data_IF_519639985582
#
_entry.id   IF_519639985582
#
_cell.length_a   1.000
_cell.length_b   1.000
_cell.length_c   1.000
_cell.angle_alpha   90.00
_cell.angle_beta   90.00
_cell.angle_gamma   90.00
#
_symmetry.space_group_name_H-M   'P 1'
#
loop_
_entity.id
_entity.type
_entity.pdbx_description
1 polymer ?
#
# COMPACT_ATOMS: atom_id res chain seq x y z
N UNK A 1 53.30 -3.55 -3.84
CA UNK A 1 52.27 -4.86 -4.04
C UNK A 1 51.13 -4.78 -3.69
N UNK A 2 50.44 -3.45 -3.14
CA UNK A 2 48.72 -3.17 -3.43
C UNK A 2 48.34 -3.83 -3.99
N UNK A 3 48.50 -3.33 -5.38
CA UNK A 3 47.69 -3.43 -6.26
C UNK A 3 47.90 -4.58 -7.13
N UNK A 4 48.16 -5.62 -6.64
CA UNK A 4 48.45 -6.91 -7.06
C UNK A 4 47.06 -8.16 -6.33
N UNK A 5 47.25 -7.48 -4.56
CA UNK A 5 46.36 -8.08 -3.98
C UNK A 5 44.62 -7.28 -4.33
N UNK A 6 44.77 -6.31 -4.34
CA UNK A 6 43.33 -5.75 -4.96
C UNK A 6 42.48 -6.15 -5.98
N UNK A 7 43.17 -6.62 -6.94
CA UNK A 7 42.93 -7.25 -8.59
C UNK A 7 42.78 -8.98 -8.13
N UNK A 8 43.66 -9.46 -6.83
CA UNK A 8 42.82 -10.76 -7.05
C UNK A 8 41.70 -10.55 -5.53
N UNK A 9 41.38 -9.84 -4.97
CA UNK A 9 39.70 -9.75 -3.92
C UNK A 9 38.86 -9.49 -5.08
N UNK A 10 39.26 -8.62 -6.38
CA UNK A 10 38.05 -7.89 -6.97
C UNK A 10 37.75 -9.38 -8.39
N UNK A 11 39.28 -10.08 -8.28
CA UNK A 11 38.66 -11.63 -9.19
C UNK A 11 37.23 -12.44 -8.69
N UNK A 12 37.86 -12.15 -6.89
CA UNK A 12 37.47 -13.47 -6.04
C UNK A 12 35.97 -12.84 -5.74
N UNK A 13 35.77 -11.72 -6.02
CA UNK A 13 34.31 -11.27 -5.65
C UNK A 13 33.90 -11.24 -7.48
N UNK A 14 34.08 -10.95 -8.82
CA UNK A 14 33.74 -11.26 -9.79
C UNK A 14 33.51 -13.05 -9.47
N UNK A 15 34.01 -13.70 -9.17
CA UNK A 15 33.75 -15.16 -9.77
C UNK A 15 32.54 -15.89 -8.60
N UNK A 16 32.46 -14.94 -7.43
CA UNK A 16 31.13 -15.39 -7.35
C UNK A 16 29.66 -14.57 -7.70
N UNK A 17 30.21 -13.37 -8.20
CA UNK A 17 28.81 -13.55 -9.60
C UNK A 17 28.78 -14.01 -10.48
N UNK A 18 29.96 -15.04 -11.05
CA UNK A 18 29.57 -15.84 -11.91
C UNK A 18 29.45 -17.31 -11.61
N UNK A 19 29.34 -17.36 -10.22
CA UNK A 19 28.87 -18.84 -9.37
C UNK A 19 27.46 -18.48 -9.12
N UNK A 20 26.83 -17.45 -9.25
CA UNK A 20 25.49 -16.75 -8.40
C UNK A 20 24.63 -16.61 -10.30
N UNK A 21 25.41 -16.43 -11.00
CA UNK A 21 24.60 -16.12 -12.17
C UNK A 21 24.17 -17.42 -13.09
N UNK A 22 25.67 -18.58 -13.10
CA UNK A 22 25.45 -19.56 -14.31
C UNK A 22 25.05 -20.39 -13.63
N UNK A 23 24.39 -20.49 -12.29
CA UNK A 23 23.81 -21.87 -11.59
C UNK A 23 22.78 -22.14 -11.60
N UNK A 24 21.85 -20.95 -12.15
CA UNK A 24 20.16 -20.87 -12.18
C UNK A 24 20.03 -20.61 -13.73
N UNK A 25 19.27 -21.49 -14.43
CA UNK A 25 18.99 -21.56 -15.73
C UNK A 25 17.82 -20.03 -15.75
N UNK A 26 18.52 -18.53 -16.07
CA UNK A 26 17.63 -17.76 -16.41
C UNK A 26 17.89 -17.57 -17.59
N UNK A 27 16.50 -16.56 -18.39
CA UNK A 27 16.46 -16.28 -19.69
C UNK A 27 17.31 -15.08 -20.66
N UNK A 28 17.14 -15.80 -21.86
CA UNK A 28 18.64 -15.68 -22.89
C UNK A 28 18.43 -14.03 -22.74
N UNK A 29 17.94 -13.34 -22.11
CA UNK A 29 17.19 -11.32 -22.58
C UNK A 29 18.21 -11.07 -21.64
N UNK A 30 18.58 -11.21 -19.98
CA UNK A 30 19.04 -10.90 -19.15
C UNK A 30 20.80 -10.96 -19.63
N UNK A 31 21.64 -12.14 -19.94
CA UNK A 31 22.60 -12.17 -20.43
C UNK A 31 23.24 -12.03 -21.12
N UNK A 32 22.64 -10.90 -22.30
CA UNK A 32 22.82 -9.99 -23.35
C UNK A 32 22.91 -8.92 -22.11
N UNK A 33 21.93 -8.62 -21.33
CA UNK A 33 22.51 -7.14 -20.96
C UNK A 33 23.47 -6.99 -19.98
N UNK A 34 23.83 -8.10 -19.59
CA UNK A 34 25.17 -8.25 -18.61
C UNK A 34 26.69 -8.25 -19.61
N UNK A 35 26.45 -8.99 -20.77
CA UNK A 35 27.33 -9.07 -21.43
C UNK A 35 27.66 -7.68 -22.01
N UNK A 36 26.73 -7.18 -22.93
CA UNK A 36 26.72 -5.86 -23.19
C UNK A 36 27.98 -4.81 -22.02
N UNK A 37 26.96 -4.71 -20.77
CA UNK A 37 27.86 -4.05 -19.68
C UNK A 37 29.15 -4.35 -19.26
N UNK A 38 29.66 -5.81 -18.95
CA UNK A 38 31.09 -5.98 -19.61
C UNK A 38 32.27 -5.87 -20.86
N UNK A 39 31.34 -5.99 -21.53
CA UNK A 39 31.88 -5.65 -22.70
C UNK A 39 32.13 -4.22 -23.43
N UNK A 40 31.59 -3.15 -22.54
CA UNK A 40 31.74 -1.61 -22.97
C UNK A 40 32.66 -1.71 -21.93
N UNK A 41 33.01 -1.74 -20.52
CA UNK A 41 33.54 -1.63 -19.10
C UNK A 41 34.58 -2.10 -19.98
N UNK A 42 35.30 -3.25 -20.58
CA UNK A 42 36.67 -4.09 -21.25
C UNK A 42 37.32 -3.39 -22.45
N UNK A 43 36.44 -2.61 -22.68
CA UNK A 43 36.72 -1.46 -23.46
C UNK A 43 36.75 0.24 -23.30
N UNK A 44 36.76 0.51 -22.03
CA UNK A 44 37.11 1.81 -21.75
C UNK A 44 36.17 2.81 -22.13
N UNK A 45 35.02 2.00 -22.32
CA UNK A 45 34.04 3.02 -23.46
C UNK A 45 33.03 3.98 -21.80
N UNK A 46 33.15 3.74 -20.53
CA UNK A 46 32.01 4.12 -20.13
C UNK A 46 33.32 5.57 -19.51
N UNK A 47 32.97 6.79 -20.04
CA UNK A 47 32.95 7.76 -19.52
C UNK A 47 32.44 8.08 -18.61
N UNK A 48 32.98 9.39 -17.62
CA UNK A 48 32.54 9.06 -16.29
C UNK A 48 31.22 9.93 -16.43
N UNK A 49 30.60 9.49 -15.25
CA UNK A 49 29.35 10.61 -15.02
C UNK A 49 29.45 11.66 -14.80
N UNK A 50 28.96 12.66 -16.23
CA UNK A 50 28.81 13.89 -16.44
C UNK A 50 27.85 14.39 -16.39
N UNK A 51 27.85 14.68 -14.90
CA UNK A 51 26.22 15.17 -14.29
C UNK A 51 26.96 16.07 -12.97
N UNK A 52 27.77 17.06 -13.16
CA UNK A 52 28.56 17.96 -12.36
C UNK A 52 29.04 19.91 -13.47
N UNK A 53 28.09 20.47 -13.26
CA UNK A 53 28.78 21.06 -14.17
C UNK A 53 29.91 22.05 -13.59
N UNK A 54 30.96 21.76 -12.98
CA UNK A 54 32.20 22.88 -12.98
C UNK A 54 33.60 22.37 -13.16
N UNK A 55 33.67 23.06 -14.22
CA UNK A 55 35.68 22.30 -14.58
C UNK A 55 36.54 23.04 -13.20
N UNK A 56 36.26 22.33 -12.38
CA UNK A 56 37.91 22.11 -11.86
C UNK A 56 38.62 20.98 -11.59
N UNK A 57 40.20 20.77 -12.01
CA UNK A 57 40.72 19.66 -12.08
C UNK A 57 40.99 19.03 -10.51
N UNK A 58 40.45 18.33 -10.29
CA UNK A 58 40.69 17.39 -8.73
C UNK A 58 42.05 17.04 -8.80
N UNK A 59 43.23 16.55 -7.59
CA UNK A 59 44.20 15.74 -7.59
C UNK A 59 44.11 14.38 -7.50
N UNK A 60 44.84 13.33 -7.56
CA UNK A 60 44.90 11.80 -7.32
C UNK A 60 43.98 11.73 -5.59
N UNK A 61 44.45 11.63 -4.55
CA UNK A 61 44.44 11.75 -3.50
C UNK A 61 43.16 12.30 -2.83
N UNK A 62 42.03 12.92 -3.77
CA UNK A 62 40.35 12.92 -3.62
C UNK A 62 39.90 12.26 -4.04
N UNK A 63 40.02 11.29 -4.83
CA UNK A 63 39.56 10.20 -5.64
C UNK A 63 38.59 9.12 -4.93
N UNK A 64 39.35 8.89 -3.67
CA UNK A 64 39.20 8.04 -2.75
C UNK A 64 37.53 8.14 -2.01
N UNK A 65 37.40 9.64 -1.86
CA UNK A 65 35.81 9.59 -1.31
C UNK A 65 34.94 9.60 -2.73
N UNK A 66 34.96 10.02 -3.79
CA UNK A 66 33.79 10.17 -4.67
C UNK A 66 33.72 8.27 -5.49
N UNK A 67 34.35 7.21 -5.21
CA UNK A 67 33.92 6.18 -5.73
C UNK A 67 32.77 6.01 -4.45
N UNK A 68 32.55 6.40 -3.51
CA UNK A 68 31.32 5.68 -2.45
C UNK A 68 29.70 5.98 -3.56
N UNK A 69 29.89 6.70 -3.96
CA UNK A 69 28.12 7.06 -4.86
C UNK A 69 28.11 6.16 -5.63
N UNK A 70 28.56 5.81 -6.32
CA UNK A 70 28.88 5.19 -8.20
C UNK A 70 28.03 3.76 -7.49
N UNK A 71 28.60 2.79 -6.83
CA UNK A 71 28.40 1.47 -6.80
C UNK A 71 26.90 1.64 -5.57
N UNK A 72 26.58 2.58 -5.34
CA UNK A 72 25.42 2.87 -4.31
C UNK A 72 24.23 2.89 -5.42
N UNK A 73 24.39 3.44 -6.40
CA UNK A 73 23.02 3.81 -7.37
C UNK A 73 23.42 2.40 -8.46
N UNK A 74 24.09 1.64 -8.64
CA UNK A 74 24.02 0.63 -9.48
C UNK A 74 23.39 -0.81 -8.43
N UNK A 75 23.55 -0.87 -6.75
CA UNK A 75 22.80 -1.47 -6.29
C UNK A 75 21.56 -0.86 -5.73
N UNK A 76 21.39 -0.19 -6.05
CA UNK A 76 19.92 0.70 -6.41
C UNK A 76 19.43 0.19 -7.87
N UNK A 77 19.86 -0.08 -8.72
CA UNK A 77 19.23 -0.93 -10.06
C UNK A 77 19.20 -2.68 -9.92
N UNK A 78 20.36 -2.96 -9.21
CA UNK A 78 20.33 -4.36 -9.26
C UNK A 78 18.82 -4.82 -8.05
N UNK A 79 18.66 -4.01 -7.11
CA UNK A 79 17.24 -3.99 -5.92
C UNK A 79 16.44 -3.84 -6.81
N UNK A 80 16.00 -2.72 -7.77
CA UNK A 80 15.12 -2.78 -8.76
C UNK A 80 14.40 -3.78 -9.21
N UNK A 81 15.62 -4.42 -9.65
CA UNK A 81 15.20 -5.37 -10.97
C UNK A 81 15.23 -6.89 -10.31
N UNK A 82 15.55 -7.56 -9.22
CA UNK A 82 14.88 -8.13 -8.24
C UNK A 82 13.93 -8.03 -7.42
N UNK A 83 13.20 -7.04 -7.23
CA UNK A 83 11.97 -6.31 -6.82
C UNK A 83 10.69 -6.94 -8.28
N UNK A 84 11.10 -6.61 -9.57
CA UNK A 84 10.59 -6.67 -10.10
C UNK A 84 10.02 -8.26 -10.66
N UNK A 85 10.48 -9.36 -9.78
CA UNK A 85 10.02 -10.40 -10.56
C UNK A 85 9.41 -11.31 -9.54
N UNK A 86 8.91 -10.10 -8.41
CA UNK A 86 7.89 -11.41 -7.72
C UNK A 86 6.58 -10.54 -8.28
N UNK A 87 5.62 -11.66 -8.24
CA UNK A 87 4.06 -11.26 -8.90
C UNK A 87 3.13 -10.08 -7.23
N UNK A 88 4.29 -8.71 -7.21
CA UNK A 88 3.47 -7.54 -6.75
C UNK A 88 1.54 -7.26 -7.40
N UNK A 89 1.26 -7.40 -8.16
CA UNK A 89 0.17 -7.09 -8.33
C UNK A 89 -1.32 -7.66 -7.39
N UNK A 90 -0.89 -7.92 -6.54
CA UNK A 90 -2.15 -8.36 -5.55
C UNK A 90 -2.60 -7.68 -4.63
N UNK A 91 -3.81 -6.73 -4.29
CA UNK A 91 -3.85 -5.93 -3.79
C UNK A 91 -5.68 -6.33 -3.30
N UNK A 92 -6.29 -6.86 -2.73
CA UNK A 92 -7.53 -7.45 -2.29
C UNK A 92 -7.70 -6.21 -1.27
N UNK A 93 -8.97 -5.45 -1.74
CA UNK A 93 -10.10 -4.75 -0.88
C UNK A 93 -11.65 -4.92 -1.02
N UNK A 94 -12.14 -4.15 -0.57
CA UNK A 94 -13.77 -4.33 -0.43
C UNK A 94 -14.10 -3.39 -1.08
N UNK A 95 -15.07 -3.45 -2.53
CA UNK A 95 -15.40 -2.50 -3.18
C UNK A 95 -17.48 -2.46 -2.80
N UNK A 96 -17.53 -1.52 -2.88
CA UNK A 96 -19.17 -0.61 -2.76
C UNK A 96 -19.53 0.29 -3.94
N UNK A 97 -20.65 -0.50 -4.33
CA UNK A 97 -21.30 -0.21 -5.36
C UNK A 97 -22.64 0.44 -5.00
N UNK A 98 -22.64 2.27 -4.90
CA UNK A 98 -23.44 3.19 -4.88
C UNK A 98 -24.70 3.12 -5.14
N UNK A 99 -24.99 2.70 -6.46
CA UNK A 99 -26.65 2.33 -6.63
C UNK A 99 -27.10 1.26 -5.96
N UNK A 100 -26.87 0.25 -5.30
CA UNK A 100 -27.36 -0.73 -4.35
C UNK A 100 -26.92 -0.31 -2.74
N UNK A 101 -26.22 0.48 -2.26
CA UNK A 101 -26.27 0.59 -0.70
C UNK A 101 -27.65 2.05 -0.38
N UNK A 102 -28.30 1.93 0.59
CA UNK A 102 -29.24 2.18 0.98
C UNK A 102 -28.84 3.12 1.80
N UNK A 103 -27.41 2.88 2.61
CA UNK A 103 -27.18 3.87 3.57
C UNK A 103 -27.67 3.33 4.86
N UNK A 104 -27.79 2.06 5.40
CA UNK A 104 -28.49 1.31 6.45
C UNK A 104 -27.56 0.99 7.73
N UNK A 105 -26.17 1.65 7.55
CA UNK A 105 -25.17 1.60 8.58
C UNK A 105 -24.61 0.70 9.15
N UNK A 106 -25.74 -0.76 8.77
CA UNK A 106 -25.27 -2.20 9.47
C UNK A 106 -23.92 -2.66 9.01
N UNK A 107 -23.18 -2.35 7.82
CA UNK A 107 -21.93 -2.36 7.45
C UNK A 107 -20.76 -1.60 8.92
N UNK A 108 -21.17 -0.77 9.10
CA UNK A 108 -20.50 0.06 10.38
C UNK A 108 -20.41 -0.73 11.70
N UNK A 109 -21.94 -1.07 11.56
CA UNK A 109 -22.49 -1.60 13.50
C UNK A 109 -21.67 -2.91 13.45
N UNK A 110 -22.24 -3.71 12.12
CA UNK A 110 -20.77 -5.19 12.40
C UNK A 110 -19.53 -4.76 12.37
N UNK A 111 -19.07 -4.16 11.46
CA UNK A 111 -17.67 -3.83 11.46
C UNK A 111 -16.97 -3.50 12.85
N UNK A 112 -17.69 -2.52 13.71
CA UNK A 112 -17.46 -1.67 15.00
C UNK A 112 -17.13 -2.93 16.35
N UNK A 113 -18.79 -4.12 15.98
CA UNK A 113 -18.82 -4.81 17.07
C UNK A 113 -17.93 -6.17 16.75
N UNK A 114 -17.43 -6.79 15.79
CA UNK A 114 -16.81 -7.60 15.50
C UNK A 114 -15.14 -7.41 15.96
N UNK A 115 -14.61 -6.30 15.47
CA UNK A 115 -13.62 -5.78 16.10
C UNK A 115 -13.47 -5.40 17.64
N UNK A 116 -14.16 -5.06 18.25
CA UNK A 116 -14.16 -4.79 19.65
C UNK A 116 -14.21 -6.14 20.49
N UNK A 117 -15.01 -7.20 19.44
CA UNK A 117 -14.84 -8.90 20.07
C UNK A 117 -13.54 -9.21 20.10
N UNK A 118 -12.68 -9.12 19.25
CA UNK A 118 -11.51 -9.30 19.10
C UNK A 118 -10.11 -8.01 20.00
N UNK A 119 -10.86 -7.35 20.59
CA UNK A 119 -10.25 -6.47 22.02
C UNK A 119 -9.58 -5.26 20.86
N UNK A 120 -9.88 -5.00 19.66
CA UNK A 120 -9.17 -4.12 18.68
C UNK A 120 -10.37 -2.72 18.92
N UNK A 121 -9.73 -1.29 18.61
CA UNK A 121 -10.88 -0.32 18.72
C UNK A 121 -11.68 -0.72 18.34
N UNK A 122 -13.15 -0.51 19.08
CA UNK A 122 -14.62 -0.42 18.06
C UNK A 122 -14.51 0.57 17.26
N UNK A 123 -14.35 1.26 16.98
CA UNK A 123 -14.75 2.41 15.75
C UNK A 123 -14.82 1.82 14.13
N UNK A 124 -15.68 2.15 13.36
CA UNK A 124 -15.87 1.60 12.34
C UNK A 124 -14.47 1.60 11.62
N UNK A 125 -14.18 0.72 10.61
CA UNK A 125 -12.87 0.88 9.93
C UNK A 125 -13.86 1.24 8.40
N UNK A 126 -14.84 2.08 8.25
CA UNK A 126 -15.07 2.25 7.07
C UNK A 126 -16.84 3.33 7.25
N UNK A 127 -17.19 3.89 6.58
CA UNK A 127 -17.74 5.29 7.03
C UNK A 127 -18.60 5.65 6.11
N UNK A 128 -19.85 4.93 5.98
CA UNK A 128 -20.80 5.37 5.20
C UNK A 128 -20.99 6.61 4.99
N UNK A 129 -20.71 7.11 3.94
CA UNK A 129 -21.08 9.19 3.14
C UNK A 129 -22.45 9.18 2.17
N UNK A 130 -23.20 10.08 2.78
CA UNK A 130 -24.22 10.41 1.94
C UNK A 130 -23.88 11.70 0.91
N UNK A 131 -24.22 11.51 -0.34
CA UNK A 131 -23.98 12.92 -0.99
C UNK A 131 -25.51 13.00 -1.57
N UNK A 132 -26.29 14.19 -1.76
CA UNK A 132 -27.32 14.17 -2.40
C UNK A 132 -27.61 13.48 -3.54
N UNK A 133 -26.92 12.21 -4.21
CA UNK A 133 -27.18 11.39 -5.34
C UNK A 133 -26.72 10.25 -5.11
N UNK A 134 -25.74 10.13 -4.32
CA UNK A 134 -24.71 8.62 -4.15
C UNK A 134 -24.84 8.42 -2.77
N UNK A 135 -24.91 7.10 -1.91
CA UNK A 135 -24.71 6.96 -0.58
C UNK A 135 -24.02 5.68 -1.23
N UNK A 136 -22.62 5.47 -0.61
CA UNK A 136 -21.55 4.34 -0.37
C UNK A 136 -20.61 4.81 0.96
N UNK A 137 -20.27 3.27 1.15
CA UNK A 137 -19.25 3.26 1.95
C UNK A 137 -17.84 3.96 1.70
N UNK A 138 -16.69 4.71 2.67
CA UNK A 138 -15.57 5.26 2.19
C UNK A 138 -14.95 4.11 3.05
N UNK A 139 -13.49 3.35 2.92
CA UNK A 139 -13.12 2.65 3.44
C UNK A 139 -11.35 2.81 2.57
N UNK A 140 -10.84 1.75 3.37
CA UNK A 140 -9.17 1.62 3.33
C UNK A 140 -9.42 0.53 1.90
N UNK A 141 -8.74 0.95 0.40
CA UNK A 141 -8.49 0.02 -0.47
C UNK A 141 -6.57 -1.00 -0.57
N UNK A 142 -6.30 -0.88 0.63
CA UNK A 142 -5.42 -1.77 1.24
C UNK A 142 -4.44 -1.33 -0.61
N UNK A 143 -3.32 -0.21 -0.83
CA UNK A 143 -2.77 0.20 -1.93
C UNK A 143 -2.08 -0.66 -1.51
N UNK A 144 -0.99 -1.30 -3.24
CA UNK A 144 -0.07 -1.88 -3.28
C UNK A 144 1.12 -0.73 -2.94
N UNK A 145 0.97 0.27 -3.16
CA UNK A 145 2.33 1.73 -2.66
C UNK A 145 2.36 2.21 -1.51
N UNK A 146 1.44 1.81 -0.74
CA UNK A 146 0.37 2.77 0.21
C UNK A 146 1.18 3.05 1.34
N UNK A 147 1.20 4.62 0.83
CA UNK A 147 1.57 5.82 1.24
C UNK A 147 1.64 5.80 3.11
N UNK A 148 0.47 5.18 3.27
CA UNK A 148 0.25 5.33 4.99
C UNK A 148 0.86 4.33 5.69
N UNK A 149 1.52 3.40 5.00
CA UNK A 149 2.58 2.67 5.23
C UNK A 149 3.89 3.06 5.77
N UNK A 150 4.81 3.93 4.44
CA UNK A 150 5.88 4.89 3.90
C UNK A 150 5.89 6.04 5.16
N UNK A 151 4.52 6.37 5.77
CA UNK A 151 4.93 7.95 6.95
C UNK A 151 4.74 7.47 7.64
N UNK A 152 4.61 6.20 8.15
CA UNK A 152 4.51 5.54 9.58
C UNK A 152 6.08 5.76 10.01
N UNK A 153 5.99 6.75 11.47
CA UNK A 153 7.75 6.45 11.79
C UNK A 153 7.92 5.63 12.77
N UNK A 154 6.59 4.63 13.33
CA UNK A 154 7.07 3.67 14.41
C UNK A 154 6.52 2.42 13.48
N UNK A 155 6.48 2.33 12.27
CA UNK A 155 6.08 1.06 11.22
C UNK A 155 5.06 0.22 11.73
N UNK A 156 4.15 1.26 12.39
CA UNK A 156 3.01 0.20 13.38
C UNK A 156 1.71 -0.14 11.39
N UNK A 157 2.08 0.60 10.33
CA UNK A 157 1.72 0.12 9.43
C UNK A 157 2.17 -0.83 8.61
N UNK A 158 1.73 -2.14 8.22
CA UNK A 158 3.27 -3.08 7.47
C UNK A 158 2.34 -4.22 6.39
N UNK A 159 3.03 -3.92 5.09
CA UNK A 159 2.16 -4.89 3.97
C UNK A 159 2.21 -6.51 4.49
N UNK A 160 1.28 -7.41 4.59
CA UNK A 160 1.01 -8.25 4.93
C UNK A 160 0.22 -9.86 4.38
N UNK A 161 0.15 -10.52 3.79
CA UNK A 161 -0.57 -11.51 2.96
C UNK A 161 -1.35 -10.34 1.88
N UNK A 162 -0.99 -9.40 1.18
CA UNK A 162 -1.60 -8.93 0.12
C UNK A 162 -2.65 -7.87 0.66
N UNK A 163 -2.10 -7.48 1.79
CA UNK A 163 -3.41 -6.59 2.72
C UNK A 163 -2.17 -5.52 3.66
N UNK A 164 -2.92 -4.14 3.81
CA UNK A 164 -2.29 -3.46 4.16
C UNK A 164 -2.39 -3.42 5.74
N UNK A 165 -1.87 -3.68 6.88
CA UNK A 165 -2.61 -3.89 8.35
C UNK A 165 -1.84 -3.43 9.21
N UNK A 166 -2.51 -2.55 10.15
CA UNK A 166 -2.21 -1.89 10.94
C UNK A 166 -2.33 -2.60 12.62
N UNK A 167 -1.02 -2.47 13.56
CA UNK A 167 -0.68 -2.69 14.42
C UNK A 167 -1.19 -1.44 15.33
N UNK A 168 -2.27 -2.10 16.23
CA UNK A 168 -2.75 -1.07 17.74
C UNK A 168 -1.74 -0.85 18.44
N UNK A 169 -1.30 -1.50 18.84
CA UNK A 169 -0.36 -1.52 20.22
C UNK A 169 0.93 -0.74 19.66
N UNK A 170 1.55 -0.75 18.49
CA UNK A 170 2.71 0.30 18.35
C UNK A 170 2.07 1.30 17.62
N UNK A 171 1.16 1.47 17.36
CA UNK A 171 0.60 2.78 16.99
C UNK A 171 0.47 3.87 17.83
N UNK A 172 1.58 4.99 17.40
CA UNK A 172 1.31 6.61 18.60
C UNK A 172 0.35 7.35 18.47
N UNK A 173 -0.36 7.38 17.24
CA UNK A 173 -1.55 8.20 17.04
C UNK A 173 -0.69 9.52 16.76
N UNK A 174 0.38 9.53 16.15
CA UNK A 174 0.55 10.77 15.10
C UNK A 174 -0.05 10.92 13.98
N UNK A 175 -1.28 10.67 13.45
CA UNK A 175 -2.26 10.69 12.30
C UNK A 175 -1.72 10.86 11.03
N UNK A 176 -0.55 10.86 10.71
CA UNK A 176 0.47 11.11 9.70
C UNK A 176 -0.35 10.45 8.40
N UNK A 177 -0.70 8.84 8.95
CA UNK A 177 -1.24 8.02 7.96
C UNK A 177 -2.63 8.22 7.10
N UNK A 178 -3.23 9.07 8.19
CA UNK A 178 -4.65 9.85 7.64
C UNK A 178 -4.45 10.80 6.84
N UNK A 179 -3.72 11.63 7.25
CA UNK A 179 -3.74 12.39 6.29
C UNK A 179 -3.08 12.02 4.67
N UNK A 180 -2.02 11.30 5.18
CA UNK A 180 -1.54 10.56 3.61
C UNK A 180 -2.35 9.80 3.04
N UNK A 181 -3.32 9.24 3.45
CA UNK A 181 -4.69 8.44 3.01
C UNK A 181 -5.26 9.14 1.74
N UNK A 182 -4.85 8.89 0.87
CA UNK A 182 -5.50 9.81 -0.42
C UNK A 182 -6.95 10.07 -0.76
N UNK A 183 -7.44 8.42 -0.34
CA UNK A 183 -9.00 8.09 0.16
C UNK A 183 -9.73 8.53 1.13
N UNK A 184 -8.85 9.11 2.62
CA UNK A 184 -9.41 9.69 3.65
C UNK A 184 -9.94 8.42 4.30
N UNK A 185 -9.30 7.56 4.24
CA UNK A 185 -10.12 5.87 4.73
C UNK A 185 -9.66 5.38 6.09
N UNK A 186 -8.87 6.26 6.97
CA UNK A 186 -8.32 5.96 7.63
C UNK A 186 -8.08 7.43 9.01
N UNK A 187 -9.26 6.69 10.18
CA UNK A 187 -10.11 7.45 11.44
C UNK A 187 -8.87 7.18 12.42
N UNK A 188 -8.99 8.49 13.14
CA UNK A 188 -8.29 7.74 14.13
C UNK A 188 -9.22 7.80 15.61
N UNK A 189 -8.86 6.80 16.23
CA UNK A 189 -10.37 6.51 17.35
C UNK A 189 -8.94 6.65 18.75
N UNK A 190 -9.73 6.13 19.84
CA UNK A 190 -8.67 6.27 21.22
C UNK A 190 -10.10 5.66 22.57
N UNK A 191 -8.87 4.71 22.60
CA UNK A 191 -9.33 4.43 24.60
C UNK A 191 -8.67 4.84 26.00
N UNK A 192 -9.82 5.06 26.74
CA UNK A 192 -8.76 5.86 27.88
C UNK A 192 -7.53 5.17 28.40
N UNK A 193 -6.75 6.10 28.79
CA UNK A 193 -5.47 5.40 29.53
C UNK A 193 -5.70 4.99 31.42
N UNK A 194 -6.17 3.59 31.42
CA UNK A 194 -5.78 3.69 32.80
C UNK A 194 -4.90 4.37 33.53
N UNK A 195 -5.67 4.89 34.91
CA UNK A 195 -4.91 5.98 35.80
C UNK A 195 -4.60 6.98 35.31
N UNK A 196 -5.21 7.52 34.42
CA UNK A 196 -5.00 8.69 33.71
C UNK A 196 -6.56 9.15 33.48
N UNK A 197 -7.49 10.08 34.33
CA UNK A 197 -8.49 10.95 34.47
C UNK A 197 -8.40 11.31 32.98
N UNK A 198 -9.57 11.01 32.18
CA UNK A 198 -9.28 11.85 31.09
C UNK A 198 -9.93 13.71 31.00
N UNK A 199 -9.35 14.40 30.54
CA UNK A 199 -9.45 15.82 31.03
C UNK A 199 -11.26 16.00 30.67
N UNK A 200 -11.59 15.14 30.07
CA UNK A 200 -13.60 15.18 29.90
C UNK A 200 -13.98 15.03 31.11
N UNK A 201 -13.41 15.17 32.46
CA UNK A 201 -14.31 15.44 33.95
C UNK A 201 -13.85 16.59 34.27
N UNK A 202 -12.49 17.28 33.60
CA UNK A 202 -12.01 18.51 35.00
C UNK A 202 -12.27 19.65 34.17
N UNK A 203 -13.35 19.65 32.84
CA UNK A 203 -13.84 20.70 32.06
C UNK A 203 -15.36 20.25 32.45
N UNK A 204 -16.32 21.05 32.86
CA UNK A 204 -17.73 20.38 32.71
C UNK A 204 -18.03 20.96 31.67
N UNK A 205 -18.00 20.24 30.58
CA UNK A 205 -19.04 20.57 29.50
C UNK A 205 -20.24 20.73 29.86
N UNK A 206 -21.33 21.79 29.37
CA UNK A 206 -22.79 21.34 29.52
C UNK A 206 -23.45 20.31 29.38
N UNK A 207 -24.12 20.12 29.82
CA UNK A 207 -24.87 18.09 30.11
C UNK A 207 -25.17 18.11 28.89
N UNK A 208 -25.21 18.74 27.82
CA UNK A 208 -25.97 18.29 26.29
C UNK A 208 -24.63 17.69 25.61
N UNK A 209 -23.12 17.83 25.92
CA UNK A 209 -22.01 17.18 25.95
C UNK A 209 -21.42 16.34 26.55
N UNK A 210 -21.88 16.07 27.84
CA UNK A 210 -20.94 14.76 28.78
C UNK A 210 -22.43 13.87 27.67
N UNK A 211 -23.57 14.23 27.44
CA UNK A 211 -23.95 12.83 26.79
C UNK A 211 -23.02 12.12 25.39
N UNK A 212 -22.56 13.24 24.76
CA UNK A 212 -21.86 12.56 23.43
C UNK A 212 -20.96 11.97 23.36
N UNK A 213 -20.36 12.59 24.99
CA UNK A 213 -18.51 12.05 25.52
C UNK A 213 -18.61 10.52 26.02
N UNK A 214 -19.92 10.37 25.73
CA UNK A 214 -20.06 8.49 26.41
C UNK A 214 -20.10 7.97 25.44
N UNK A 215 -20.34 8.98 24.59
CA UNK A 215 -20.20 7.63 23.04
C UNK A 215 -19.08 7.67 21.72
N UNK A 216 -17.81 8.82 22.48
CA UNK A 216 -16.77 8.85 22.43
C UNK A 216 -16.80 10.05 21.32
N UNK A 217 -17.77 11.11 21.53
CA UNK A 217 -18.05 12.42 20.54
C UNK A 217 -17.28 13.10 21.04
N UNK A 218 -16.22 13.83 20.67
CA UNK A 218 -15.11 15.23 21.35
C UNK A 218 -16.11 16.57 21.45
N UNK A 219 -15.88 17.28 22.33
CA UNK A 219 -16.79 18.59 22.30
C UNK A 219 -16.64 19.59 20.81
N UNK A 220 -17.14 19.70 20.51
CA UNK A 220 -17.66 20.69 19.16
C UNK A 220 -16.88 20.50 17.96
N UNK A 221 -17.70 19.84 17.04
CA UNK A 221 -17.68 19.86 15.71
C UNK A 221 -16.23 19.88 14.65
N UNK A 222 -15.32 19.47 15.63
CA UNK A 222 -13.72 19.34 15.03
C UNK A 222 -13.71 18.27 14.27
N UNK A 223 -12.86 18.46 12.85
CA UNK A 223 -12.50 17.43 12.44
C UNK A 223 -11.54 15.55 12.81
N UNK A 224 -12.59 14.85 13.00
CA UNK A 224 -11.70 13.06 13.60
C UNK A 224 -10.05 13.44 13.41
N UNK A 225 -9.31 13.94 12.47
CA UNK A 225 -7.64 14.21 12.25
C UNK A 225 -7.52 15.42 13.58
N UNK A 226 -8.10 16.15 13.48
CA UNK A 226 -7.88 17.70 14.46
C UNK A 226 -8.15 17.38 15.94
N UNK A 227 -8.85 16.10 15.71
CA UNK A 227 -9.33 16.03 17.65
C UNK A 227 -8.79 15.27 18.25
N UNK A 228 -8.08 15.87 19.72
CA UNK A 228 -7.52 15.28 20.52
C UNK A 228 -8.06 15.43 21.62
N UNK A 229 -7.87 14.19 22.90
CA UNK A 229 -8.00 14.20 24.24
C UNK A 229 -7.05 13.70 25.46
N UNK A 230 -6.63 14.61 25.76
CA UNK A 230 -5.81 14.59 27.27
C UNK A 230 -6.06 13.04 28.25
N UNK A 231 -5.39 11.77 28.23
CA UNK A 231 -5.60 10.92 28.69
C UNK A 231 -6.25 9.64 28.06
N UNK A 232 -6.49 10.24 26.89
CA UNK A 232 -6.93 9.06 25.86
C UNK A 232 -6.12 8.73 24.35
N UNK A 233 -5.74 7.34 24.60
CA UNK A 233 -4.35 7.28 23.34
C UNK A 233 -5.22 7.04 22.17
N UNK A 234 -4.47 7.97 21.41
CA UNK A 234 -5.57 7.87 19.85
C UNK A 234 -4.57 6.79 19.38
N UNK A 235 -5.22 5.87 18.55
CA UNK A 235 -4.67 4.93 17.66
C UNK A 235 -5.51 4.96 16.42
N UNK A 236 -4.49 4.87 15.13
CA UNK A 236 -5.60 5.03 13.69
C UNK A 236 -5.91 3.91 13.58
N UNK A 237 -7.34 3.92 12.85
CA UNK A 237 -8.03 2.74 12.40
C UNK A 237 -8.78 2.48 11.51
N UNK A 238 -8.29 1.63 10.80
CA UNK A 238 -8.74 1.14 8.99
C UNK A 238 -8.87 -0.28 8.90
N UNK A 239 -9.53 -0.50 7.66
CA UNK A 239 -9.86 -1.87 7.65
C UNK A 239 -8.72 -2.93 7.30
N UNK A 240 -8.77 -3.86 7.73
CA UNK A 240 -7.85 -5.04 8.26
C UNK A 240 -8.30 -6.27 7.17
N UNK A 241 -9.65 -6.23 6.45
CA UNK A 241 -10.48 -7.22 5.89
C UNK A 241 -11.00 -8.32 6.56
N UNK A 242 -10.69 -8.18 7.86
CA UNK A 242 -11.36 -8.90 9.05
C UNK A 242 -10.43 -10.02 8.99
N UNK A 243 -9.58 -10.06 9.01
CA UNK A 243 -8.10 -11.29 8.86
C UNK A 243 -8.11 -11.92 9.62
N UNK A 244 -8.59 -11.90 11.06
CA UNK A 244 -8.87 -12.96 12.15
C UNK A 244 -9.68 -13.67 11.95
N UNK A 245 -10.87 -13.09 10.86
CA UNK A 245 -12.33 -13.71 10.75
C UNK A 245 -11.99 -15.04 9.27
N UNK A 246 -12.63 -16.50 9.70
CA UNK A 246 -13.02 -17.43 9.23
C UNK A 246 -13.81 -17.23 8.10
N UNK A 247 -15.17 -16.13 8.43
CA UNK A 247 -16.26 -15.39 7.40
C UNK A 247 -15.23 -14.32 6.67
N UNK A 248 -14.57 -13.67 6.81
CA UNK A 248 -14.00 -12.57 6.13
C UNK A 248 -14.38 -11.55 6.28
N UNK A 249 -14.41 -10.45 4.93
CA UNK A 249 -14.76 -8.85 5.68
C UNK A 249 -16.56 -9.11 5.75
N UNK A 250 -16.49 -8.87 7.27
CA UNK A 250 -17.96 -8.82 8.01
C UNK A 250 -19.11 -7.65 7.31
N UNK A 251 -18.74 -6.75 6.85
CA UNK A 251 -19.38 -5.57 6.56
C UNK A 251 -19.93 -6.12 5.19
N UNK A 252 -19.30 -6.96 3.92
CA UNK A 252 -20.26 -7.73 3.07
C UNK A 252 -20.91 -8.95 3.34
N UNK A 253 -20.74 -9.64 4.72
CA UNK A 253 -21.50 -10.17 5.30
C UNK A 253 -22.77 -9.96 5.35
N UNK A 254 -22.91 -9.18 6.02
CA UNK A 254 -23.88 -8.20 7.00
C UNK A 254 -24.61 -7.40 5.82
N UNK A 255 -24.22 -6.97 4.58
CA UNK A 255 -24.59 -6.20 3.60
C UNK A 255 -26.38 -6.75 2.82
N UNK A 256 -27.29 -6.39 3.92
CA UNK A 256 -28.98 -6.68 3.20
C UNK A 256 -28.95 -6.88 1.93
N UNK A 257 -28.38 -5.52 0.82
CA UNK A 257 -28.38 -4.92 -0.25
C UNK A 257 -27.51 -5.96 -1.37
N UNK A 258 -26.28 -6.32 -0.80
CA UNK A 258 -25.38 -6.94 -1.06
C UNK A 258 -24.52 -5.74 -1.73
N UNK A 259 -24.68 -4.53 -1.31
CA UNK A 259 -23.87 -3.63 -2.00
C UNK A 259 -22.37 -3.96 -1.69
N UNK A 260 -21.98 -4.62 -1.38
CA UNK A 260 -20.34 -4.47 -1.06
C UNK A 260 -20.50 -5.81 -1.16
N UNK A 261 -19.02 -6.33 -2.05
CA UNK A 261 -18.19 -7.05 -2.76
C UNK A 261 -16.53 -7.02 -2.17
N UNK A 262 -16.28 -8.19 -1.69
CA UNK A 262 -14.22 -8.56 -1.74
C UNK A 262 -14.06 -8.27 -3.03
N UNK A 263 -12.82 -7.39 -3.82
CA UNK A 263 -12.57 -7.77 -5.05
C UNK A 263 -11.16 -8.41 -4.72
N UNK A 264 -10.76 -8.95 -5.47
CA UNK A 264 -9.23 -9.53 -5.90
C UNK A 264 -9.09 -9.40 -7.20
N UNK A 265 -7.77 -8.64 -7.10
CA UNK A 265 -7.00 -8.28 -8.82
C UNK A 265 -6.81 -9.98 -9.30
N UNK A 266 -7.19 -10.83 -9.24
CA UNK A 266 -7.23 -12.20 -9.46
C UNK A 266 -8.28 -12.59 -10.31
N UNK A 267 -9.33 -12.21 -10.02
CA UNK A 267 -10.45 -12.45 -10.17
C UNK A 267 -11.11 -11.28 -11.38
N UNK A 268 -10.71 -9.71 -11.11
CA UNK A 268 -10.49 -9.13 -12.01
C UNK A 268 -10.10 -9.27 -13.03
N UNK A 269 -8.87 -9.91 -12.81
CA UNK A 269 -8.15 -9.78 -13.96
C UNK A 269 -8.43 -11.32 -14.99
N UNK A 270 -9.09 -12.34 -14.94
CA UNK A 270 -10.13 -13.14 -15.04
C UNK A 270 -11.22 -12.68 -15.78
N UNK A 271 -11.99 -11.81 -15.18
CA UNK A 271 -13.65 -11.56 -15.32
C UNK A 271 -13.32 -10.37 -16.48
N UNK A 272 -11.87 -9.84 -16.39
CA UNK A 272 -11.40 -8.84 -17.88
C UNK A 272 -11.20 -9.64 -19.34
N UNK A 273 -10.43 -11.18 -18.93
CA UNK A 273 -10.22 -11.53 -19.77
C UNK A 273 -11.60 -12.74 -20.54
N UNK A 274 -12.44 -12.67 -19.60
CA UNK A 274 -13.91 -13.43 -19.97
C UNK A 274 -14.65 -12.44 -20.64
N UNK A 275 -14.90 -11.10 -20.17
CA UNK A 275 -15.53 -10.11 -21.13
C UNK A 275 -14.82 -9.77 -22.12
N UNK A 276 -13.47 -10.20 -22.37
CA UNK A 276 -12.80 -9.45 -23.95
C UNK A 276 -13.15 -10.49 -25.06
N UNK A 277 -12.75 -12.06 -24.35
CA UNK A 277 -13.24 -13.34 -25.32
C UNK A 277 -14.67 -13.16 -25.60
N UNK A 278 -15.51 -13.10 -24.68
CA UNK A 278 -17.00 -12.36 -25.09
C UNK A 278 -17.65 -11.27 -26.01
N UNK A 279 -16.79 -10.38 -25.83
CA UNK A 279 -16.87 -8.97 -27.01
C UNK A 279 -16.11 -9.41 -28.16
N UNK A 280 -15.06 -10.32 -28.16
CA UNK A 280 -14.56 -10.72 -29.67
C UNK A 280 -15.30 -11.81 -30.27
N UNK A 281 -16.37 -13.08 -29.83
CA UNK A 281 -16.86 -13.64 -30.23
C UNK A 281 -17.97 -12.85 -30.43
N UNK A 282 -18.90 -11.91 -30.04
CA UNK A 282 -19.92 -11.04 -30.54
C UNK A 282 -19.29 -10.61 -31.79
N UNK A 283 -18.11 -9.64 -31.76
CA UNK A 283 -17.63 -9.19 -32.87
C UNK A 283 -17.53 -9.82 -34.05
N UNK A 284 -17.02 -11.24 -33.49
CA UNK A 284 -16.63 -12.35 -34.70
C UNK A 284 -18.04 -12.85 -35.52
N UNK A 285 -18.91 -12.90 -34.84
CA UNK A 285 -20.32 -13.07 -35.12
C UNK A 285 -21.29 -12.25 -35.85
N UNK A 286 -21.36 -11.00 -35.26
CA UNK A 286 -21.54 -9.75 -36.54
C UNK A 286 -20.61 -9.71 -37.15
N UNK A 287 -19.15 -9.62 -37.71
CA UNK A 287 -18.62 -9.88 -38.87
C UNK A 287 -19.12 -10.83 -39.50
N UNK A 288 -19.17 -12.02 -39.30
CA UNK A 288 -19.72 -13.12 -40.12
C UNK A 288 -21.13 -13.08 -40.58
N UNK A 289 -22.06 -12.21 -39.57
CA UNK A 289 -23.77 -12.22 -39.89
C UNK A 289 -23.96 -11.08 -41.22
N UNK A 290 -22.53 -10.09 -41.52
CA UNK A 290 -22.22 -8.67 -42.20
C UNK A 290 -21.94 -9.45 -43.62
N UNK A 291 -20.85 -10.51 -43.40
CA UNK A 291 -20.60 -11.02 -44.73
C UNK A 291 -21.49 -11.90 -45.41
N UNK A 292 -22.19 -12.59 -44.83
CA UNK A 292 -23.43 -13.44 -45.40
C UNK A 292 -24.59 -12.07 -46.10
N UNK A 293 -24.17 -10.96 -45.45
CA UNK A 293 -25.88 -10.08 -46.17
C UNK A 293 -25.22 -9.20 -47.60
N UNK A 294 -24.14 -9.40 -47.99
CA UNK A 294 -23.43 -9.15 -49.04
C UNK A 294 -24.02 -9.47 -50.66
N UNK A 295 -24.43 -9.18 -51.44
CA UNK A 295 -24.98 -9.48 -52.56
C UNK A 295 -24.18 -9.21 -53.51
N UNK A 296 -24.61 -10.34 -54.44
CA UNK A 296 -23.57 -11.43 -55.44
C UNK A 296 -24.05 -10.58 -56.78
#
# INVERSE_FOLDING_TARGET
MGLRRERALLRERLDICRSVIFGAGFDTSVDMACRIAWRQWRRGKLEACQSLGAKRKIPPDEIVSAERPCLARHMHYIRVAVVFSGDWSMSRFVFAEPTRCIGCNTCMAACAMVHKAEGLQAHPRLTVVRTGQLTAPVQCRHCEDAPCARVCPVNAITHENDAVVLNETLCIGCKLCAIACPFGAITPSGTPVTGVVPVSHLYQAPPAAAASQARGDSPAMLDPILDWQAGVKSVAVKCDLCAFSAHGAECVRVCPTRALKVVDSRLLAADVRAKQAGAGEALSAEVSLNRSREPK
#
